data_IF_084240258321
#
_entry.id   IF_084240258321
#
_cell.length_a   1.000
_cell.length_b   1.000
_cell.length_c   1.000
_cell.angle_alpha   90.00
_cell.angle_beta   90.00
_cell.angle_gamma   90.00
#
_symmetry.space_group_name_H-M   'P 1'
#
loop_
_entity.id
_entity.type
_entity.pdbx_description
1 polymer ?
#
# COMPACT_ATOMS: atom_id res chain seq x y z
N UNK A 1 33.69 7.43 16.08
CA UNK A 1 32.77 6.44 16.04
C UNK A 1 31.75 6.46 16.62
N UNK A 2 30.74 6.82 18.12
CA UNK A 2 29.89 6.90 18.75
C UNK A 2 28.96 8.12 18.02
N UNK A 3 29.67 9.13 17.69
CA UNK A 3 28.87 10.57 16.87
C UNK A 3 28.29 9.59 15.42
N UNK A 4 29.06 9.27 14.89
CA UNK A 4 29.19 8.65 13.17
C UNK A 4 27.64 7.70 13.40
N UNK A 5 27.53 7.05 14.49
CA UNK A 5 26.61 6.42 14.45
C UNK A 5 25.24 6.97 14.65
N UNK A 6 24.87 7.88 15.93
CA UNK A 6 24.26 8.79 16.04
C UNK A 6 23.31 9.41 14.72
N UNK A 7 24.56 9.87 13.97
CA UNK A 7 24.30 11.06 12.44
C UNK A 7 23.13 9.80 12.09
N UNK A 8 23.80 8.29 11.51
CA UNK A 8 23.16 7.74 10.84
C UNK A 8 21.79 6.94 11.54
N UNK A 9 21.52 7.34 12.53
CA UNK A 9 20.53 6.89 13.17
C UNK A 9 19.38 7.79 13.21
N UNK A 10 19.69 9.47 13.17
CA UNK A 10 18.64 10.35 12.67
C UNK A 10 18.60 10.45 11.38
N UNK A 11 19.12 9.77 10.38
CA UNK A 11 18.69 10.22 8.95
C UNK A 11 17.88 8.37 8.93
N UNK A 12 18.02 7.42 9.83
CA UNK A 12 17.18 6.92 9.18
C UNK A 12 15.48 7.27 9.85
N UNK A 13 15.49 8.07 10.69
CA UNK A 13 14.17 8.53 11.00
C UNK A 13 12.86 9.52 10.01
N UNK A 14 13.75 9.93 9.07
CA UNK A 14 13.30 10.64 8.17
C UNK A 14 12.66 10.84 7.48
N UNK A 15 12.32 9.24 7.07
CA UNK A 15 12.00 8.30 5.76
C UNK A 15 10.58 8.45 6.20
N UNK A 16 9.71 9.55 6.17
CA UNK A 16 7.88 8.98 6.41
C UNK A 16 7.55 8.08 4.78
N UNK A 17 7.65 7.15 4.64
CA UNK A 17 6.46 6.09 3.81
C UNK A 17 5.59 6.22 3.98
N UNK A 18 4.40 6.42 3.01
CA UNK A 18 3.22 6.88 3.20
C UNK A 18 2.98 5.39 2.48
N UNK A 19 2.98 4.23 3.21
CA UNK A 19 2.57 3.02 2.51
C UNK A 19 2.20 1.96 3.82
N UNK A 20 1.10 2.24 4.44
CA UNK A 20 0.38 1.58 5.49
C UNK A 20 -0.68 0.59 4.74
N UNK A 21 -0.66 -0.69 5.35
CA UNK A 21 -0.91 -2.32 5.20
C UNK A 21 -2.41 -2.26 6.05
N UNK A 22 -3.32 -2.05 5.81
CA UNK A 22 -4.39 -2.47 7.44
C UNK A 22 -4.34 -0.72 8.12
N UNK A 23 -4.70 0.30 7.48
CA UNK A 23 -4.45 1.58 8.27
C UNK A 23 -5.77 1.01 9.08
N UNK A 24 -5.22 1.91 10.52
CA UNK A 24 -6.21 1.85 11.34
C UNK A 24 -7.05 0.49 12.24
N UNK A 25 -6.40 -0.66 11.21
CA UNK A 25 -6.84 -2.08 11.75
C UNK A 25 -5.94 -2.59 12.83
N UNK A 26 -4.04 -2.49 12.07
CA UNK A 26 -3.46 -2.90 12.67
C UNK A 26 -2.67 -2.79 14.20
N UNK A 27 -3.22 -1.54 14.10
CA UNK A 27 -3.23 -0.69 15.87
C UNK A 27 -4.12 -0.89 16.82
N UNK A 28 -5.16 -1.71 16.69
CA UNK A 28 -5.77 -1.85 17.53
C UNK A 28 -5.72 -3.04 18.25
N UNK A 29 -6.00 -2.88 19.25
CA UNK A 29 -6.11 -3.29 20.97
C UNK A 29 -6.76 -5.12 20.87
N UNK A 30 -7.65 -5.39 19.68
CA UNK A 30 -8.07 -6.84 19.22
C UNK A 30 -8.06 -6.75 17.30
N UNK A 31 -6.58 -6.39 17.25
CA UNK A 31 -6.18 -6.43 15.62
C UNK A 31 -5.71 -7.96 16.02
N UNK A 32 -5.34 -8.71 17.41
CA UNK A 32 -4.69 -10.56 17.28
C UNK A 32 -3.59 -10.51 16.78
N UNK A 33 -3.39 -11.30 15.35
CA UNK A 33 -2.43 -12.27 14.66
C UNK A 33 -1.65 -11.09 13.88
N UNK A 34 -2.74 -10.14 13.50
CA UNK A 34 -2.05 -8.86 12.78
C UNK A 34 -1.45 -7.91 13.04
N UNK A 35 -1.81 -7.69 14.71
CA UNK A 35 -0.99 -6.67 15.00
C UNK A 35 0.70 -6.89 15.00
N UNK A 36 0.97 -8.51 14.99
CA UNK A 36 2.26 -7.98 14.44
C UNK A 36 2.93 -7.49 13.57
N UNK A 37 2.01 -7.32 12.89
CA UNK A 37 2.82 -6.49 11.39
C UNK A 37 2.75 -5.12 11.48
N UNK A 38 2.36 -4.46 13.33
CA UNK A 38 2.70 -3.61 13.45
C UNK A 38 3.63 -3.52 14.43
N UNK A 39 3.71 -4.33 15.46
CA UNK A 39 4.59 -4.70 16.36
C UNK A 39 4.63 -6.20 16.59
N UNK A 40 5.89 -6.61 17.07
CA UNK A 40 5.73 -8.07 17.17
C UNK A 40 5.68 -8.23 18.75
N UNK A 41 5.58 -7.32 19.54
CA UNK A 41 5.70 -7.53 21.35
C UNK A 41 3.85 -6.82 21.12
N UNK A 42 3.45 -6.74 20.65
CA UNK A 42 1.68 -6.19 20.58
C UNK A 42 1.25 -7.71 20.92
N UNK A 43 1.13 -8.87 21.10
CA UNK A 43 1.02 -10.07 21.18
C UNK A 43 1.13 -10.18 22.51
N UNK A 44 1.71 -9.80 22.75
CA UNK A 44 1.82 -10.18 24.58
C UNK A 44 0.81 -10.01 25.33
N UNK A 45 0.27 -8.53 25.39
CA UNK A 45 -1.19 -7.68 25.59
C UNK A 45 -2.39 -7.83 24.88
N UNK A 46 -2.46 -9.12 23.51
CA UNK A 46 -3.44 -9.25 23.41
C UNK A 46 -4.33 -9.83 23.92
N UNK A 47 -6.08 -9.35 23.57
CA UNK A 47 -7.15 -9.37 24.30
C UNK A 47 -7.73 -10.78 23.46
N UNK A 48 -7.12 -11.79 22.74
CA UNK A 48 -7.17 -12.88 22.34
C UNK A 48 -6.21 -14.25 22.97
N UNK A 49 -6.34 -15.28 23.46
CA UNK A 49 -5.99 -16.30 24.14
C UNK A 49 -5.36 -17.10 22.79
N UNK A 50 -6.18 -17.36 21.32
CA UNK A 50 -5.81 -17.81 20.34
C UNK A 50 -6.99 -17.06 19.35
N UNK A 51 -5.89 -16.36 18.47
CA UNK A 51 -6.04 -15.97 16.66
C UNK A 51 -5.94 -16.73 15.71
N UNK A 52 -6.94 -17.17 14.63
CA UNK A 52 -7.04 -17.41 13.54
C UNK A 52 -7.05 -16.65 12.54
N UNK A 53 -6.21 -16.15 11.28
CA UNK A 53 -6.54 -15.48 10.49
C UNK A 53 -6.37 -16.65 9.39
N UNK A 54 -7.61 -17.08 8.33
CA UNK A 54 -7.60 -17.64 7.32
C UNK A 54 -7.04 -17.00 5.93
N UNK A 55 -6.95 -15.71 6.13
CA UNK A 55 -6.82 -14.57 4.96
C UNK A 55 -7.34 -13.20 4.90
N UNK A 56 -7.04 -12.34 4.91
CA UNK A 56 -6.91 -11.11 4.81
C UNK A 56 -6.58 -10.14 3.71
N UNK A 57 -7.22 -8.85 3.37
CA UNK A 57 -6.64 -8.48 2.40
C UNK A 57 -6.78 -6.99 2.60
N UNK A 58 -5.52 -5.69 2.06
CA UNK A 58 -5.56 -4.73 2.49
C UNK A 58 -4.75 -4.00 0.35
N UNK A 59 -5.65 -3.25 0.23
CA UNK A 59 -5.33 -2.70 -0.79
C UNK A 59 -5.75 -1.13 -0.82
N UNK A 60 -4.51 -0.10 -1.18
CA UNK A 60 -4.85 1.20 -1.44
C UNK A 60 -4.14 1.52 -2.67
N UNK A 61 -4.92 2.71 -3.53
CA UNK A 61 -4.41 3.26 -4.58
C UNK A 61 -5.01 4.76 -4.44
N UNK A 62 -3.96 5.94 -4.66
CA UNK A 62 -4.11 6.94 -4.48
C UNK A 62 -3.58 7.91 -6.15
N UNK A 63 -4.03 8.72 -6.76
CA UNK A 63 -3.38 9.29 -7.69
C UNK A 63 -4.34 10.51 -7.58
N UNK A 64 -2.96 11.74 -8.53
CA UNK A 64 -3.63 13.02 -8.26
C UNK A 64 -4.42 13.35 -10.26
N UNK A 65 -4.69 12.54 -10.87
CA UNK A 65 -5.02 12.45 -12.39
C UNK A 65 -6.27 12.01 -12.77
N UNK A 66 -6.87 11.09 -12.05
CA UNK A 66 -8.28 11.13 -12.31
C UNK A 66 -8.50 10.36 -10.61
N UNK A 67 -9.65 11.29 -10.31
CA UNK A 67 -10.91 11.19 -9.50
C UNK A 67 -12.37 10.53 -9.95
N UNK A 68 -12.21 9.31 -9.22
CA UNK A 68 -13.58 8.18 -9.61
C UNK A 68 -14.11 8.20 -8.50
N UNK A 69 -15.79 7.97 -8.42
CA UNK A 69 -16.38 7.63 -7.53
C UNK A 69 -16.63 5.77 -7.04
N UNK A 70 -15.90 5.27 -6.36
CA UNK A 70 -15.72 4.14 -6.80
C UNK A 70 -16.74 3.09 -6.36
N UNK A 71 -18.21 3.25 -6.19
CA UNK A 71 -19.53 2.62 -6.26
C UNK A 71 -20.18 2.74 -7.59
N UNK A 72 -19.62 4.08 -8.48
CA UNK A 72 -19.92 4.03 -9.40
C UNK A 72 -19.20 3.53 -10.72
N UNK A 73 -18.14 3.39 -10.49
CA UNK A 73 -17.23 2.46 -11.27
C UNK A 73 -17.77 0.88 -11.86
N UNK A 74 -18.26 0.71 -10.60
CA UNK A 74 -18.83 -0.87 -11.27
C UNK A 74 -19.76 -1.29 -11.41
N UNK A 75 -21.21 -0.10 -11.52
CA UNK A 75 -21.86 0.11 -12.21
C UNK A 75 -22.11 -0.12 -13.75
N UNK A 76 -22.64 -1.09 -14.25
CA UNK A 76 -22.94 -1.22 -15.94
C UNK A 76 -23.39 -0.21 -16.56
N UNK A 77 -22.42 0.40 -17.72
CA UNK A 77 -22.21 1.74 -18.50
C UNK A 77 -21.50 2.95 -17.84
N UNK A 78 -20.82 2.41 -17.06
CA UNK A 78 -19.92 3.62 -16.04
C UNK A 78 -18.80 3.68 -17.18
N UNK A 79 -18.98 5.37 -17.98
CA UNK A 79 -17.88 5.79 -18.53
C UNK A 79 -16.85 7.00 -18.04
N UNK A 80 -15.71 6.19 -17.99
CA UNK A 80 -14.60 6.82 -17.79
C UNK A 80 -14.46 8.43 -18.36
N UNK A 81 -14.86 8.33 -19.24
CA UNK A 81 -14.44 9.47 -20.04
C UNK A 81 -15.72 10.99 -20.10
N UNK A 82 -16.74 10.53 -19.34
CA UNK A 82 -17.78 11.44 -19.16
C UNK A 82 -18.10 11.76 -17.60
N UNK A 83 -17.57 10.67 -17.05
CA UNK A 83 -17.92 10.46 -15.52
C UNK A 83 -16.90 10.42 -14.06
N UNK A 84 -15.66 10.85 -15.41
CA UNK A 84 -14.31 10.79 -13.89
C UNK A 84 -14.00 12.87 -14.01
N UNK A 85 -13.45 12.43 -13.11
CA UNK A 85 -12.72 14.34 -12.70
C UNK A 85 -11.86 14.06 -13.02
N UNK A 86 -11.37 14.41 -14.01
CA UNK A 86 -9.46 14.17 -14.92
C UNK A 86 -9.04 15.68 -14.34
N UNK A 87 -7.91 15.75 -13.82
CA UNK A 87 -7.02 17.02 -13.23
C UNK A 87 -5.41 16.64 -13.77
N UNK A 88 -5.73 17.30 -14.68
CA UNK A 88 -4.24 16.94 -16.18
C UNK A 88 -3.32 18.03 -15.85
N UNK A 89 -1.88 17.76 -14.68
CA UNK A 89 -1.04 18.18 -14.32
C UNK A 89 0.23 17.94 -15.46
N UNK A 90 1.34 18.18 -15.73
CA UNK A 90 2.51 18.19 -16.69
C UNK A 90 2.82 17.15 -15.79
N UNK A 91 3.33 17.00 -14.76
CA UNK A 91 3.31 15.83 -13.28
C UNK A 91 2.76 15.52 -12.46
N UNK A 92 1.77 14.37 -12.77
CA UNK A 92 0.81 13.63 -11.58
C UNK A 92 1.65 12.28 -11.64
N UNK A 93 1.25 11.85 -10.08
CA UNK A 93 1.79 10.99 -9.61
C UNK A 93 1.03 9.97 -8.80
N UNK A 94 1.43 8.78 -9.06
CA UNK A 94 0.43 7.57 -8.60
C UNK A 94 0.75 6.06 -7.43
N UNK A 95 0.12 6.34 -6.68
CA UNK A 95 0.40 5.08 -5.84
C UNK A 95 -0.41 3.80 -5.53
N UNK A 96 -0.05 2.64 -5.59
CA UNK A 96 -0.49 1.35 -5.50
C UNK A 96 -0.14 0.52 -4.72
N UNK A 97 -0.62 0.07 -3.19
CA UNK A 97 -0.29 -0.42 -2.50
C UNK A 97 -0.87 -2.06 -2.47
N UNK A 98 -0.86 -3.08 -2.22
CA UNK A 98 -2.21 -4.43 -2.28
C UNK A 98 -0.86 -5.57 -1.39
N UNK A 99 -1.74 -6.17 -0.29
CA UNK A 99 -1.14 -6.59 0.96
C UNK A 99 -2.03 -7.52 1.41
N UNK A 100 -1.33 -9.22 0.77
CA UNK A 100 -2.06 -10.39 1.55
C UNK A 100 -1.82 -10.81 2.01
N UNK A 101 -2.99 -10.78 3.96
CA UNK A 101 -2.36 -12.05 4.75
C UNK A 101 -2.27 -12.96 4.48
N UNK A 102 -1.72 -14.29 4.56
CA UNK A 102 -2.54 -15.72 4.39
C UNK A 102 -2.59 -16.28 5.71
N UNK A 103 -2.53 -17.42 5.92
CA UNK A 103 -2.98 -17.81 6.99
C UNK A 103 -1.94 -17.55 8.02
N UNK A 104 -2.32 -17.53 9.47
CA UNK A 104 -1.58 -17.22 10.00
C UNK A 104 -2.27 -17.10 11.59
N UNK A 105 -1.47 -17.62 12.61
CA UNK A 105 -2.07 -18.00 14.17
C UNK A 105 -1.21 -17.79 14.86
N UNK A 106 -1.98 -16.93 16.11
CA UNK A 106 -1.84 -16.44 17.10
C UNK A 106 -1.97 -17.56 18.85
N UNK A 107 -0.97 -18.02 19.38
CA UNK A 107 -1.75 -18.54 20.62
C UNK A 107 -0.68 -17.93 21.44
N UNK A 108 -1.23 -18.50 23.06
CA UNK A 108 -0.69 -18.20 24.25
C UNK A 108 -0.28 -19.59 24.47
N UNK A 109 0.90 -19.53 24.77
CA UNK A 109 1.77 -21.06 25.59
C UNK A 109 1.66 -20.60 26.88
N UNK A 110 1.79 -19.37 27.36
CA UNK A 110 1.75 -19.20 28.90
C UNK A 110 1.30 -17.89 29.01
N UNK A 111 0.35 -18.13 30.78
CA UNK A 111 -0.59 -16.29 30.30
C UNK A 111 -0.32 -15.15 29.98
N UNK A 112 1.32 -14.87 29.57
CA UNK A 112 2.18 -13.96 29.51
C UNK A 112 2.96 -14.25 27.82
N UNK A 113 2.81 -15.25 27.93
CA UNK A 113 3.54 -15.97 26.51
C UNK A 113 2.64 -16.49 25.21
N UNK A 114 3.18 -15.98 24.25
CA UNK A 114 2.54 -15.71 22.64
C UNK A 114 3.43 -15.91 21.96
N UNK A 115 2.64 -16.98 21.19
CA UNK A 115 3.80 -17.04 19.54
C UNK A 115 2.80 -16.82 18.65
N UNK A 116 3.20 -16.70 17.65
CA UNK A 116 2.58 -15.43 16.48
C UNK A 116 3.67 -16.35 15.39
N UNK A 117 2.67 -17.07 14.32
CA UNK A 117 3.27 -17.61 13.37
C UNK A 117 2.08 -16.44 11.50
N UNK A 118 2.86 -16.20 10.54
CA UNK A 118 1.93 -15.16 9.57
C UNK A 118 2.66 -15.73 8.49
N UNK A 119 2.08 -15.54 7.16
CA UNK A 119 2.51 -15.95 5.94
C UNK A 119 1.45 -14.56 5.11
N UNK A 120 2.38 -14.25 4.54
CA UNK A 120 2.20 -12.83 3.55
C UNK A 120 2.78 -12.31 2.47
N UNK A 121 2.12 -11.51 1.58
CA UNK A 121 2.28 -11.06 0.40
C UNK A 121 2.35 -9.36 -0.36
N UNK A 122 2.92 -8.93 -0.62
CA UNK A 122 3.16 -7.25 -0.41
C UNK A 122 3.41 -6.83 -1.90
N UNK A 123 2.62 -5.84 -2.46
CA UNK A 123 3.55 -5.38 -3.69
C UNK A 123 3.02 -3.98 -3.20
N UNK A 124 4.25 -2.89 -3.62
CA UNK A 124 4.23 -1.21 -3.98
C UNK A 124 3.98 -0.60 -5.13
N UNK A 125 3.62 -0.20 -5.75
CA UNK A 125 3.71 0.94 -6.81
C UNK A 125 3.66 2.02 -6.69
N UNK A 126 4.95 2.90 -7.28
CA UNK A 126 5.33 4.01 -7.59
C UNK A 126 5.16 4.75 -9.00
N UNK A 127 4.26 5.48 -9.04
CA UNK A 127 4.24 6.49 -10.27
C UNK A 127 4.40 7.97 -10.15
N UNK A 128 5.41 7.87 -10.85
CA UNK A 128 5.99 10.15 -10.78
C UNK A 128 6.30 10.68 -11.73
N UNK A 129 6.01 11.94 -12.09
CA UNK A 129 6.22 12.86 -13.22
C UNK A 129 5.03 12.78 -14.57
N UNK A 130 4.08 11.81 -13.90
CA UNK A 130 3.33 11.28 -15.21
C UNK A 130 2.79 12.51 -15.85
N UNK A 131 2.98 12.92 -17.73
CA UNK A 131 2.27 14.01 -17.83
C UNK A 131 0.70 13.97 -18.01
N UNK A 132 -0.11 14.56 -17.30
CA UNK A 132 -1.27 14.45 -17.92
C UNK A 132 -1.65 14.90 -19.07
N UNK A 133 -1.22 16.10 -19.41
CA UNK A 133 -1.88 16.44 -20.84
C UNK A 133 -1.23 15.64 -21.73
N UNK A 134 -0.68 14.77 -22.20
CA UNK A 134 -0.33 13.81 -22.81
C UNK A 134 -1.40 12.15 -22.47
N UNK A 135 -1.64 12.25 -21.63
CA UNK A 135 -2.87 11.56 -21.11
C UNK A 135 -4.07 11.99 -22.07
N UNK A 136 -4.62 13.15 -21.71
CA UNK A 136 -5.93 13.99 -22.23
C UNK A 136 -5.68 13.70 -23.59
N UNK A 137 -4.48 14.26 -24.73
CA UNK A 137 -4.52 13.56 -26.15
C UNK A 137 -4.48 12.62 -26.61
N UNK A 138 -4.16 11.69 -26.10
CA UNK A 138 -4.46 10.10 -26.57
C UNK A 138 -5.46 9.83 -26.03
N UNK A 139 -6.12 10.16 -25.24
CA UNK A 139 -7.46 9.79 -25.20
C UNK A 139 -8.94 10.52 -25.79
N UNK A 140 -8.56 11.59 -26.22
CA UNK A 140 -9.05 12.31 -27.68
C UNK A 140 -9.30 11.77 -28.56
N UNK A 141 -8.26 11.31 -29.08
CA UNK A 141 -8.77 10.23 -30.32
C UNK A 141 -6.96 10.42 -31.01
N UNK A 142 -6.36 9.37 -31.80
CA UNK A 142 -5.14 8.87 -32.22
C UNK A 142 -5.57 8.74 -33.54
N UNK A 143 -6.84 8.95 -34.19
CA UNK A 143 -7.51 8.37 -35.02
C UNK A 143 -7.69 9.72 -36.29
N UNK A 144 -7.10 10.55 -35.74
CA UNK A 144 -7.13 11.96 -37.05
C UNK A 144 -6.13 12.45 -37.03
N UNK A 145 -4.95 12.75 -36.02
CA UNK A 145 -3.43 13.13 -37.05
C UNK A 145 -2.55 12.27 -37.71
N UNK A 146 -2.15 12.83 -39.19
CA UNK A 146 -1.24 12.92 -39.75
C UNK A 146 0.12 12.49 -39.54
N UNK A 147 0.19 13.31 -37.59
CA UNK A 147 1.56 13.01 -37.28
C UNK A 147 1.36 13.51 -36.01
N UNK A 148 2.40 12.68 -34.63
CA UNK A 148 2.60 12.79 -33.86
C UNK A 148 3.47 13.56 -32.93
N UNK A 149 3.53 14.38 -32.31
CA UNK A 149 4.74 15.15 -31.32
C UNK A 149 4.11 14.72 -29.90
N UNK A 150 4.52 13.75 -29.60
CA UNK A 150 3.91 13.33 -27.94
C UNK A 150 5.51 14.04 -26.80
N UNK A 151 4.97 14.80 -26.27
CA UNK A 151 5.70 15.32 -25.09
C UNK A 151 5.38 14.25 -23.70
N UNK A 152 6.27 13.28 -23.46
CA UNK A 152 5.92 12.44 -22.55
C UNK A 152 6.60 12.78 -21.49
N UNK A 153 7.45 14.00 -21.06
CA UNK A 153 8.24 14.10 -20.46
C UNK A 153 9.15 13.40 -19.54
N UNK A 154 9.46 13.22 -17.91
CA UNK A 154 10.13 12.39 -17.42
C UNK A 154 9.72 11.86 -16.43
N UNK A 155 8.67 10.88 -16.91
CA UNK A 155 7.87 9.35 -16.10
C UNK A 155 9.14 8.75 -15.66
N UNK A 156 8.36 8.41 -14.57
CA UNK A 156 9.11 7.26 -13.65
C UNK A 156 8.10 6.29 -12.93
N UNK A 157 8.55 4.95 -12.76
CA UNK A 157 7.94 3.97 -12.35
C UNK A 157 8.80 2.90 -11.25
N UNK A 158 8.64 2.88 -10.16
CA UNK A 158 9.20 1.63 -9.23
C UNK A 158 8.19 0.82 -9.00
N UNK A 159 8.32 -0.18 -8.93
CA UNK A 159 7.13 -1.52 -8.10
C UNK A 159 8.08 -2.22 -7.60
N UNK A 160 7.91 -3.06 -6.17
CA UNK A 160 8.51 -3.84 -5.49
C UNK A 160 7.21 -4.87 -5.47
N UNK A 161 7.31 -6.14 -4.85
CA UNK A 161 6.81 -7.27 -4.63
C UNK A 161 7.51 -8.26 -3.85
N UNK A 162 7.35 -8.73 -2.54
CA UNK A 162 7.85 -9.53 -1.98
C UNK A 162 6.81 -10.47 -1.39
N UNK A 163 7.49 -11.71 -0.55
CA UNK A 163 6.27 -12.81 0.01
C UNK A 163 7.28 -12.64 1.58
N UNK A 164 6.57 -12.59 2.57
CA UNK A 164 7.01 -13.10 4.05
C UNK A 164 6.42 -14.10 4.54
N UNK A 165 7.41 -15.28 5.31
CA UNK A 165 6.80 -15.56 6.30
C UNK A 165 7.49 -15.43 7.73
N UNK A 166 6.50 -15.32 8.74
CA UNK A 166 7.27 -14.92 10.33
C UNK A 166 6.83 -15.61 11.31
N UNK A 167 7.94 -15.28 12.26
CA UNK A 167 7.43 -15.97 13.80
C UNK A 167 7.79 -15.04 14.26
N UNK A 168 6.75 -14.84 15.83
CA UNK A 168 6.91 -13.91 16.46
C UNK A 168 6.84 -14.56 17.74
N UNK A 169 7.48 -14.14 18.58
CA UNK A 169 7.28 -14.16 20.27
C UNK A 169 7.21 -12.97 21.32
N UNK A 170 6.55 -12.96 22.02
CA UNK A 170 6.52 -11.57 23.09
C UNK A 170 6.49 -12.99 24.54
N UNK A 171 6.08 -11.59 25.88
CA UNK A 171 6.26 -12.14 26.66
C UNK A 171 6.11 -10.87 27.75
#
# INVERSE_FOLDING_TARGET
>A
MKKTLLSLLVITITFSAKAQSYLGYTHDNYAGVQSVLFNPASIADSRFKTDVNIFSVSGSAANDLYGVNLFDVYKKGYDFDTQSVVTAKKANNGIANFDIMGPSFMFNIAPKHTIAVYTRARSLTNLRNINGSLVDQVKDGLDQASDFNFNAGNPNGASHAWGEFGISYAA
#
